data_IF_797592707702
#
_entry.id   IF_797592707702
#
_cell.length_a   1.000
_cell.length_b   1.000
_cell.length_c   1.000
_cell.angle_alpha   90.00
_cell.angle_beta   90.00
_cell.angle_gamma   90.00
#
_symmetry.space_group_name_H-M   'P 1'
#
loop_
_entity.id
_entity.type
_entity.pdbx_description
1 polymer ?
#
# COMPACT_ATOMS: atom_id res chain seq x y z
N UNK A 1 -19.65 11.17 28.20
CA UNK A 1 -18.92 10.65 26.58
C UNK A 1 -18.55 9.44 27.39
N UNK A 2 -18.91 8.27 27.11
CA UNK A 2 -18.24 7.27 28.41
C UNK A 2 -17.15 6.88 27.70
N UNK A 3 -15.94 6.99 28.64
CA UNK A 3 -14.88 6.41 28.73
C UNK A 3 -14.79 4.64 28.06
N UNK A 4 -14.50 4.45 27.04
CA UNK A 4 -14.94 2.83 26.57
C UNK A 4 -13.54 2.09 28.06
N UNK A 5 -14.10 1.12 28.65
CA UNK A 5 -13.19 -0.01 29.33
C UNK A 5 -11.87 -0.18 28.84
N UNK A 6 -11.09 0.06 29.28
CA UNK A 6 -9.28 -0.57 28.40
C UNK A 6 -9.53 -1.52 28.07
N UNK A 7 -10.30 -2.72 28.63
CA UNK A 7 -10.11 -4.04 27.84
C UNK A 7 -11.27 -3.68 26.48
N UNK A 8 -12.53 -3.00 26.33
CA UNK A 8 -12.96 -2.92 25.22
C UNK A 8 -12.07 -2.16 24.04
N UNK A 9 -11.92 -1.25 24.53
CA UNK A 9 -10.59 -0.19 23.40
C UNK A 9 -8.80 -1.54 23.24
N UNK A 10 -8.79 -2.35 23.87
CA UNK A 10 -7.78 -3.18 23.51
C UNK A 10 -8.33 -4.50 22.54
N UNK A 11 -9.31 -4.78 23.21
CA UNK A 11 -10.17 -5.55 22.23
C UNK A 11 -10.87 -5.39 19.99
N UNK A 12 -11.07 -4.07 20.39
CA UNK A 12 -11.10 -3.58 19.08
C UNK A 12 -9.59 -3.24 18.63
N UNK A 13 -9.09 -3.44 19.14
CA UNK A 13 -7.20 -3.07 18.51
C UNK A 13 -7.01 -4.25 18.12
N UNK A 14 -7.29 -5.43 18.79
CA UNK A 14 -6.98 -6.95 18.31
C UNK A 14 -8.00 -7.26 17.48
N UNK A 15 -9.13 -7.17 17.09
CA UNK A 15 -9.66 -7.91 16.01
C UNK A 15 -9.52 -7.08 15.20
N UNK A 16 -8.60 -5.46 14.85
CA UNK A 16 -8.58 -5.17 13.68
C UNK A 16 -6.94 -5.42 12.90
N UNK A 17 -6.14 -5.88 14.04
CA UNK A 17 -4.79 -6.82 14.14
C UNK A 17 -4.80 -7.93 13.09
N UNK A 18 -6.13 -8.82 13.82
CA UNK A 18 -6.27 -10.10 13.09
C UNK A 18 -6.80 -9.52 11.66
N UNK A 19 -7.76 -9.02 11.50
CA UNK A 19 -8.47 -8.32 10.39
C UNK A 19 -6.93 -8.32 9.67
N UNK A 20 -6.66 -7.50 9.60
CA UNK A 20 -5.40 -7.07 8.90
C UNK A 20 -3.95 -8.27 8.86
N UNK A 21 -3.63 -8.51 9.47
CA UNK A 21 -2.73 -10.37 9.59
C UNK A 21 -3.66 -11.37 8.44
N UNK A 22 -4.69 -11.36 8.78
CA UNK A 22 -5.28 -11.81 7.41
C UNK A 22 -5.26 -11.86 6.31
N UNK A 23 -5.83 -10.35 6.01
CA UNK A 23 -5.93 -9.98 4.62
C UNK A 23 -4.46 -10.32 3.72
N UNK A 24 -3.16 -9.45 4.78
CA UNK A 24 -2.15 -9.85 4.37
C UNK A 24 -1.53 -10.90 3.71
N UNK A 25 -2.52 -12.27 4.68
CA UNK A 25 -1.67 -13.08 4.63
C UNK A 25 -2.64 -14.15 3.34
N UNK A 26 -3.79 -13.70 3.15
CA UNK A 26 -4.44 -13.82 1.95
C UNK A 26 -3.70 -12.99 0.65
N UNK A 27 -2.98 -12.05 0.75
CA UNK A 27 -2.52 -11.16 -0.51
C UNK A 27 -1.39 -12.23 -0.64
N UNK A 28 -0.11 -11.96 0.20
CA UNK A 28 0.64 -13.11 0.27
C UNK A 28 0.81 -14.16 -0.45
N UNK A 29 -0.58 -15.49 0.17
CA UNK A 29 -0.99 -16.40 -1.19
C UNK A 29 -1.18 -15.98 -2.05
N UNK A 30 -2.13 -15.56 -2.50
CA UNK A 30 -2.64 -14.63 -3.71
C UNK A 30 -1.31 -13.84 -4.76
N UNK A 31 -0.36 -13.68 -4.18
CA UNK A 31 0.92 -13.04 -4.75
C UNK A 31 1.69 -14.28 -5.37
N UNK A 32 1.86 -15.57 -4.11
CA UNK A 32 2.57 -16.11 -4.71
C UNK A 32 2.11 -17.57 -5.94
N UNK A 33 0.79 -17.63 -5.64
CA UNK A 33 0.17 -18.19 -6.76
C UNK A 33 0.29 -17.63 -8.19
N UNK A 34 -0.20 -16.09 -8.27
CA UNK A 34 0.17 -15.47 -9.20
C UNK A 34 1.65 -15.46 -9.85
N UNK A 35 2.70 -15.62 -8.96
CA UNK A 35 3.91 -15.58 -9.91
C UNK A 35 4.11 -16.65 -10.47
N UNK A 36 3.75 -17.87 -9.92
CA UNK A 36 3.89 -19.25 -10.52
C UNK A 36 4.58 -19.98 -9.79
N UNK A 37 5.11 -19.80 -8.35
CA UNK A 37 5.92 -20.40 -7.28
C UNK A 37 5.35 -21.62 -7.08
N UNK A 38 4.06 -21.91 -6.60
CA UNK A 38 3.37 -23.19 -6.55
C UNK A 38 2.90 -24.10 -7.59
N UNK A 39 2.38 -23.39 -8.99
CA UNK A 39 2.02 -24.28 -10.15
C UNK A 39 2.55 -23.85 -11.92
N UNK A 40 3.64 -24.19 -12.13
CA UNK A 40 4.38 -23.49 -13.02
C UNK A 40 3.28 -23.34 -14.37
N UNK A 41 2.38 -24.26 -14.50
CA UNK A 41 0.92 -24.39 -15.47
C UNK A 41 0.63 -23.59 -15.78
N UNK A 42 0.85 -22.17 -14.64
CA UNK A 42 0.12 -20.78 -14.59
C UNK A 42 0.82 -19.85 -15.04
N UNK A 43 2.00 -20.06 -15.51
CA UNK A 43 2.97 -19.47 -15.98
C UNK A 43 2.84 -18.62 -16.76
N UNK A 44 2.21 -19.31 -18.45
CA UNK A 44 1.76 -18.97 -19.42
C UNK A 44 0.57 -17.98 -19.50
N UNK A 45 -0.34 -17.38 -18.40
CA UNK A 45 -1.56 -16.89 -19.05
C UNK A 45 -1.25 -15.43 -18.15
N UNK A 46 -0.73 -14.85 -18.97
CA UNK A 46 -0.91 -13.33 -18.79
C UNK A 46 -1.90 -12.67 -18.32
N UNK A 47 -3.15 -13.06 -18.90
CA UNK A 47 -4.16 -12.13 -18.32
C UNK A 47 -4.77 -12.31 -16.55
N UNK A 48 -4.18 -13.41 -16.02
CA UNK A 48 -4.18 -13.73 -14.41
C UNK A 48 -3.43 -13.29 -14.04
N UNK A 49 -1.94 -12.81 -14.47
CA UNK A 49 -1.09 -12.26 -13.77
C UNK A 49 -1.76 -10.80 -13.43
N UNK A 50 -2.15 -10.16 -14.49
CA UNK A 50 -2.75 -8.65 -14.53
C UNK A 50 -4.09 -8.58 -13.35
N UNK A 51 -4.64 -9.77 -13.30
CA UNK A 51 -5.78 -10.14 -12.67
C UNK A 51 -5.64 -9.62 -11.51
N UNK A 52 -4.83 -10.56 -10.82
CA UNK A 52 -4.33 -11.11 -10.05
C UNK A 52 -3.22 -9.41 -9.14
N UNK A 53 -2.39 -9.16 -9.91
CA UNK A 53 -2.02 -7.45 -9.30
C UNK A 53 -2.78 -6.80 -9.40
N UNK A 54 -3.74 -7.01 -10.06
CA UNK A 54 -5.28 -5.32 -9.79
C UNK A 54 -5.57 -5.77 -8.28
N UNK A 55 -6.00 -7.10 -8.38
CA UNK A 55 -6.61 -7.78 -6.74
C UNK A 55 -5.45 -6.80 -5.87
N UNK A 56 -4.24 -7.12 -6.07
CA UNK A 56 -3.36 -7.18 -4.72
C UNK A 56 -3.13 -5.45 -4.87
N UNK A 57 -3.47 -4.63 -6.09
CA UNK A 57 -3.38 -3.16 -5.52
C UNK A 57 -4.78 -2.86 -4.86
N UNK A 58 -5.65 -3.34 -4.92
CA UNK A 58 -6.87 -3.10 -4.76
C UNK A 58 -7.25 -3.16 -2.96
N UNK A 59 -6.35 -4.52 -2.70
CA UNK A 59 -6.39 -5.15 -1.14
C UNK A 59 -5.65 -4.23 -0.12
N UNK A 60 -4.17 -3.68 -1.30
CA UNK A 60 -3.97 -2.95 -0.48
C UNK A 60 -3.95 -1.45 -0.40
N UNK A 61 -4.83 -0.72 -0.97
CA UNK A 61 -5.69 0.37 -0.91
C UNK A 61 -6.29 0.22 0.29
N UNK A 62 -7.31 -1.27 -0.20
CA UNK A 62 -8.20 -1.25 1.61
C UNK A 62 -7.71 -1.31 2.45
N UNK A 63 -6.14 -1.88 2.36
CA UNK A 63 -5.63 -2.19 4.04
C UNK A 63 -5.45 -0.67 4.56
N UNK A 64 -4.45 0.14 3.54
CA UNK A 64 -4.45 1.82 4.16
C UNK A 64 -5.78 2.63 4.13
N UNK A 65 -6.76 2.39 3.95
CA UNK A 65 -7.82 3.08 4.44
C UNK A 65 -8.23 2.53 5.83
N UNK A 66 -8.34 0.93 5.75
CA UNK A 66 -8.42 0.34 7.04
C UNK A 66 -7.95 0.91 8.37
N UNK A 67 -6.21 1.07 8.10
CA UNK A 67 -5.28 1.49 9.17
C UNK A 67 -6.04 2.68 9.37
N UNK A 68 -5.90 4.03 8.43
CA UNK A 68 -6.14 5.44 8.82
C UNK A 68 -7.77 5.57 9.79
N UNK A 69 -8.62 4.60 9.26
CA UNK A 69 -9.90 5.08 9.67
C UNK A 69 -10.28 4.21 10.87
N UNK A 70 -9.32 2.78 11.51
CA UNK A 70 -10.20 2.44 12.36
C UNK A 70 -8.95 1.71 13.85
N UNK A 71 -7.33 2.01 13.09
CA UNK A 71 -6.23 1.90 13.92
C UNK A 71 -5.68 3.23 14.13
N UNK A 72 -5.83 4.30 13.34
CA UNK A 72 -5.55 6.18 14.03
C UNK A 72 -7.33 6.67 14.56
N UNK A 73 -7.88 5.68 14.64
CA UNK A 73 -9.69 6.01 15.39
C UNK A 73 -10.04 7.35 14.86
N UNK A 74 -9.43 7.58 13.25
CA UNK A 74 -9.69 8.94 12.70
C UNK A 74 -11.44 8.80 11.90
N UNK A 75 -12.28 8.09 12.16
CA UNK A 75 -13.52 7.96 12.22
C UNK A 75 -14.57 9.13 12.57
N UNK A 76 -14.09 8.93 13.80
CA UNK A 76 -15.03 9.89 15.06
C UNK A 76 -14.26 11.05 15.35
N UNK A 77 -13.15 11.62 15.43
CA UNK A 77 -12.29 12.29 15.10
C UNK A 77 -12.85 14.23 14.52
N UNK A 78 -12.46 15.22 15.10
CA UNK A 78 -11.91 16.17 14.32
C UNK A 78 -11.34 16.19 12.85
N UNK A 79 -12.10 16.58 11.67
CA UNK A 79 -11.47 16.66 10.56
C UNK A 79 -10.72 17.44 10.47
N UNK A 80 -9.59 18.09 11.37
CA UNK A 80 -8.73 18.77 11.32
C UNK A 80 -7.41 17.66 12.03
N UNK A 81 -7.51 16.88 12.98
CA UNK A 81 -6.62 15.92 12.99
C UNK A 81 -6.37 14.63 11.45
N UNK A 82 -7.68 14.01 10.85
CA UNK A 82 -7.48 13.31 9.83
C UNK A 82 -6.98 13.89 8.88
N UNK A 83 -6.73 15.33 8.62
CA UNK A 83 -5.58 15.89 7.83
C UNK A 83 -4.36 15.86 7.75
N UNK A 84 -3.69 15.91 9.49
CA UNK A 84 -2.27 15.81 9.90
C UNK A 84 -2.00 14.50 9.67
N UNK A 85 -2.49 13.47 9.15
CA UNK A 85 -1.95 12.32 8.60
C UNK A 85 -2.64 12.15 7.01
N UNK A 86 -3.11 12.56 6.46
CA UNK A 86 -3.99 12.33 5.05
C UNK A 86 -2.61 13.32 4.60
N UNK A 87 -2.36 14.81 4.87
CA UNK A 87 -1.75 15.69 3.85
C UNK A 87 -0.28 15.21 3.95
N UNK A 88 0.26 14.22 4.86
CA UNK A 88 1.87 14.09 4.96
C UNK A 88 1.83 12.69 3.98
N UNK A 89 0.94 11.90 4.33
CA UNK A 89 0.81 10.44 3.20
C UNK A 89 1.03 10.75 1.89
N UNK A 90 -0.23 11.92 1.41
CA UNK A 90 -0.38 12.50 0.00
C UNK A 90 1.17 13.67 -0.69
N UNK A 91 1.85 13.79 0.50
CA UNK A 91 3.10 14.63 0.23
C UNK A 91 3.98 13.73 -0.37
N UNK A 92 4.05 12.64 0.48
CA UNK A 92 4.89 11.31 -0.03
C UNK A 92 4.73 11.07 -1.17
N UNK A 93 3.66 10.25 -1.35
CA UNK A 93 3.19 10.12 -2.67
C UNK A 93 3.83 10.70 -3.69
N UNK A 94 3.27 11.84 -3.88
CA UNK A 94 3.90 13.16 -4.82
C UNK A 94 5.03 13.30 -4.65
N UNK A 95 6.01 13.34 -3.63
CA UNK A 95 7.40 13.43 -3.49
C UNK A 95 7.77 12.37 -4.04
N UNK A 96 7.67 10.77 -4.17
CA UNK A 96 7.86 9.58 -4.72
C UNK A 96 7.73 10.08 -6.29
N UNK A 97 6.93 10.36 -6.90
CA UNK A 97 6.46 10.35 -7.89
C UNK A 97 7.42 11.50 -8.96
N UNK A 98 7.99 12.78 -8.24
CA UNK A 98 8.71 14.00 -7.98
C UNK A 98 10.56 13.30 -8.39
N UNK A 99 10.73 11.97 -7.57
CA UNK A 99 11.96 12.17 -7.24
C UNK A 99 12.39 11.19 -8.15
N UNK A 100 11.26 10.00 -8.75
CA UNK A 100 11.36 9.27 -9.69
C UNK A 100 11.65 10.03 -11.20
N UNK A 101 10.76 11.09 -11.62
CA UNK A 101 11.22 11.87 -12.89
C UNK A 101 12.45 12.65 -12.54
N UNK A 102 12.78 13.43 -11.60
CA UNK A 102 13.57 14.11 -11.52
C UNK A 102 14.96 13.01 -12.31
N UNK A 103 14.99 11.83 -10.95
CA UNK A 103 15.81 10.76 -11.39
C UNK A 103 16.42 9.58 -12.60
N UNK A 104 15.26 10.21 -13.63
CA UNK A 104 15.17 9.65 -14.60
C UNK A 104 15.73 10.91 -15.92
N UNK A 105 15.33 12.48 -15.44
CA UNK A 105 15.84 12.82 -16.37
C UNK A 105 17.87 13.33 -16.04
N UNK A 106 17.94 13.23 -14.62
CA UNK A 106 19.19 12.83 -14.44
C UNK A 106 19.98 11.91 -15.24
N UNK A 107 19.54 10.62 -15.50
CA UNK A 107 19.76 9.51 -16.31
C UNK A 107 20.52 10.20 -17.26
N UNK A 108 19.16 10.20 -17.84
CA UNK A 108 19.30 10.35 -19.85
C UNK A 108 20.03 11.57 -19.88
N UNK A 109 20.57 12.70 -19.04
CA UNK A 109 21.57 13.86 -19.52
C UNK A 109 22.85 13.44 -19.13
N UNK A 110 23.05 12.34 -18.28
CA UNK A 110 24.25 11.60 -18.30
C UNK A 110 24.61 10.40 -19.35
N UNK A 111 23.71 9.88 -19.53
CA UNK A 111 23.79 8.94 -20.86
C UNK A 111 24.37 10.16 -22.07
N UNK A 112 23.45 11.55 -22.74
CA UNK A 112 23.57 12.36 -23.75
C UNK A 112 25.00 12.74 -23.59
N UNK A 113 25.83 13.32 -22.38
CA UNK A 113 27.00 14.04 -22.11
C UNK A 113 27.81 12.69 -22.47
N UNK A 114 27.79 11.57 -22.20
CA UNK A 114 28.52 10.11 -22.09
C UNK A 114 28.75 10.12 -23.59
N UNK A 115 27.75 9.68 -24.46
CA UNK A 115 27.41 9.90 -25.91
C UNK A 115 28.03 11.01 -26.87
N UNK A 116 28.41 12.27 -26.06
CA UNK A 116 28.67 13.47 -26.86
C UNK A 116 30.51 12.96 -26.86
N UNK A 117 31.13 12.63 -25.41
CA UNK A 117 32.72 12.77 -25.52
C UNK A 117 33.12 11.66 -25.98
N UNK A 118 32.25 10.54 -26.69
CA UNK A 118 33.09 9.72 -27.57
C UNK A 118 33.48 10.27 -28.83
#
# INVERSE_FOLDING_TARGET
>A
MGHLSYEEAKKVVYKGLVLLAVVTLIEVFFSLLGKGHVIPALKGITWLHYLIGMLLIALSLYKAYFIIYEFMHMRYEVKGLAMSVLLPTLLLIWAIIAFFQEGNSWKNRRELIKEKNV
#
